data_IF_285481599205
#
_entry.id   IF_285481599205
#
_cell.length_a   1.000
_cell.length_b   1.000
_cell.length_c   1.000
_cell.angle_alpha   90.00
_cell.angle_beta   90.00
_cell.angle_gamma   90.00
#
_symmetry.space_group_name_H-M   'P 1'
#
loop_
_entity.id
_entity.type
_entity.pdbx_description
1 polymer ?
#
# COMPACT_ATOMS: atom_id res chain seq x y z
N UNK A 1 26.07 9.09 4.06
CA UNK A 1 26.05 8.36 2.43
C UNK A 1 25.14 8.48 1.75
N UNK A 2 25.68 7.92 0.51
CA UNK A 2 24.46 9.06 -0.29
C UNK A 2 23.48 7.78 -0.78
N UNK A 3 22.58 8.42 -1.63
CA UNK A 3 21.43 7.77 -2.29
C UNK A 3 21.88 6.43 -3.29
N UNK A 4 22.93 6.84 -3.93
CA UNK A 4 23.34 6.40 -5.15
C UNK A 4 24.03 4.68 -4.42
N UNK A 5 24.72 4.86 -3.00
CA UNK A 5 25.05 3.42 -2.26
C UNK A 5 24.20 2.63 -2.06
N UNK A 6 23.21 3.10 -1.47
CA UNK A 6 22.07 2.37 -0.91
C UNK A 6 21.38 1.11 -2.31
N UNK A 7 21.52 1.67 -3.62
CA UNK A 7 21.79 0.27 -4.47
C UNK A 7 22.45 -0.62 -4.50
N UNK A 8 23.38 -0.77 -3.93
CA UNK A 8 24.58 -1.38 -4.10
C UNK A 8 24.87 -2.15 -2.79
N UNK A 9 23.88 -2.14 -1.73
CA UNK A 9 24.16 -2.53 -0.21
C UNK A 9 22.92 -2.98 0.37
N UNK A 10 22.74 -4.40 0.52
CA UNK A 10 21.65 -4.89 1.03
C UNK A 10 20.43 -4.41 2.48
N UNK A 11 19.44 -4.80 2.21
CA UNK A 11 18.87 -4.25 3.11
C UNK A 11 19.31 -4.34 4.56
N UNK A 12 19.41 -3.75 5.93
CA UNK A 12 19.86 -4.02 7.18
C UNK A 12 19.00 -4.74 7.96
N UNK A 13 19.30 -5.83 8.57
CA UNK A 13 18.71 -6.42 9.15
C UNK A 13 18.39 -6.00 10.32
N UNK A 14 16.82 -5.39 10.64
CA UNK A 14 16.72 -4.23 11.44
C UNK A 14 16.29 -5.68 12.88
N UNK A 15 16.49 -4.77 14.19
CA UNK A 15 16.22 -5.68 15.36
C UNK A 15 14.39 -5.73 15.77
N UNK A 16 13.77 -7.29 15.98
CA UNK A 16 12.95 -7.47 16.56
C UNK A 16 12.42 -5.92 17.65
N UNK A 17 11.19 -5.62 17.41
CA UNK A 17 10.99 -4.22 19.08
C UNK A 17 11.34 -5.50 20.60
N UNK A 18 11.79 -4.45 21.07
CA UNK A 18 11.84 -5.46 22.78
C UNK A 18 10.42 -5.48 23.10
N UNK A 19 10.42 -6.89 23.69
CA UNK A 19 9.34 -7.30 24.21
C UNK A 19 7.72 -7.76 23.05
N UNK A 20 8.35 -7.85 21.66
CA UNK A 20 7.75 -8.28 20.73
C UNK A 20 7.76 -9.87 21.32
N UNK A 21 6.14 -10.40 20.90
CA UNK A 21 6.01 -12.38 20.71
C UNK A 21 5.30 -11.80 19.45
N UNK A 22 5.98 -13.14 18.74
CA UNK A 22 5.36 -13.46 17.20
C UNK A 22 4.18 -14.32 17.79
N UNK A 23 2.76 -13.10 17.43
CA UNK A 23 1.18 -13.62 17.46
C UNK A 23 1.15 -13.68 16.05
N UNK A 24 0.83 -14.22 15.48
CA UNK A 24 0.87 -14.38 13.75
C UNK A 24 -0.67 -14.06 13.63
N UNK A 25 -1.42 -13.68 14.17
CA UNK A 25 -2.81 -13.27 13.92
C UNK A 25 -3.43 -11.98 14.40
N UNK A 26 -3.03 -11.15 15.04
CA UNK A 26 -3.23 -10.28 15.70
C UNK A 26 -3.92 -9.34 14.53
N UNK A 27 -3.61 -8.69 13.61
CA UNK A 27 -4.15 -7.25 13.48
C UNK A 27 -4.41 -7.40 11.51
N UNK A 28 -5.74 -8.40 11.62
CA UNK A 28 -5.86 -8.25 10.06
C UNK A 28 -6.93 -7.02 10.26
N UNK A 29 -6.54 -5.76 9.96
CA UNK A 29 -7.90 -4.93 10.24
C UNK A 29 -8.92 -4.73 9.27
N UNK A 30 -9.24 -5.56 8.66
CA UNK A 30 -10.26 -5.36 7.57
C UNK A 30 -11.05 -6.61 7.79
N UNK A 31 -12.85 -7.06 7.72
CA UNK A 31 -13.20 -7.74 7.01
C UNK A 31 -13.27 -8.59 5.51
N UNK A 32 -12.72 -9.48 5.36
CA UNK A 32 -12.53 -10.60 4.30
C UNK A 32 -13.73 -9.81 3.33
N UNK A 33 -14.41 -9.77 3.79
CA UNK A 33 -16.27 -9.64 2.93
C UNK A 33 -16.47 -9.20 2.05
N UNK A 34 -15.94 -8.04 1.53
CA UNK A 34 -15.86 -7.50 0.25
C UNK A 34 -15.54 -8.11 -1.01
N UNK A 35 -14.43 -8.95 -0.91
CA UNK A 35 -13.67 -9.55 -2.29
C UNK A 35 -14.11 -10.70 -2.20
N UNK A 36 -15.04 -11.46 -3.36
CA UNK A 36 -15.48 -12.64 -4.15
C UNK A 36 -14.73 -13.35 -4.35
N UNK A 37 -13.62 -12.66 -5.33
CA UNK A 37 -12.68 -13.30 -6.16
C UNK A 37 -11.11 -13.05 -5.93
N UNK A 38 -10.15 -13.17 -4.73
CA UNK A 38 -8.73 -13.07 -5.31
C UNK A 38 -8.05 -14.06 -6.64
N UNK A 39 -7.18 -13.74 -6.82
CA UNK A 39 -6.28 -14.18 -7.80
C UNK A 39 -6.14 -15.59 -7.52
N UNK A 40 -6.23 -16.46 -8.78
CA UNK A 40 -6.40 -17.82 -8.47
C UNK A 40 -5.28 -18.55 -8.94
N UNK A 41 -4.33 -17.85 -9.44
CA UNK A 41 -2.57 -18.49 -10.04
C UNK A 41 -1.26 -17.19 -9.87
N UNK A 42 -0.27 -17.74 -9.55
CA UNK A 42 0.93 -16.25 -10.27
C UNK A 42 1.34 -16.42 -11.30
N UNK A 43 1.68 -16.00 -12.17
CA UNK A 43 2.48 -15.72 -13.50
C UNK A 43 3.60 -15.07 -12.92
N UNK A 44 4.43 -15.84 -13.16
CA UNK A 44 6.11 -15.30 -12.78
C UNK A 44 6.70 -14.30 -13.78
N UNK A 45 6.71 -13.09 -13.63
CA UNK A 45 7.88 -12.11 -14.06
C UNK A 45 9.10 -12.53 -13.98
N UNK A 46 10.43 -12.83 -14.24
CA UNK A 46 11.68 -12.30 -14.31
C UNK A 46 11.90 -11.12 -13.41
N UNK A 47 13.17 -11.81 -12.23
CA UNK A 47 13.52 -10.04 -11.64
C UNK A 47 14.83 -9.46 -12.49
N UNK A 48 15.04 -10.22 -13.58
CA UNK A 48 15.93 -9.30 -14.61
C UNK A 48 15.30 -8.17 -15.05
N UNK A 49 14.12 -8.76 -15.28
CA UNK A 49 13.05 -7.45 -16.71
C UNK A 49 13.04 -6.14 -15.58
N UNK A 50 13.22 -6.50 -14.36
CA UNK A 50 12.72 -4.95 -13.29
C UNK A 50 14.12 -4.58 -12.97
N UNK A 51 15.25 -5.46 -13.06
CA UNK A 51 16.74 -5.54 -12.72
C UNK A 51 17.52 -4.76 -13.76
N UNK A 52 17.08 -4.99 -15.25
CA UNK A 52 17.37 -4.25 -16.13
C UNK A 52 16.76 -2.67 -16.47
N UNK A 53 15.32 -2.85 -16.17
CA UNK A 53 15.27 -1.43 -16.52
C UNK A 53 15.54 -0.37 -15.14
N UNK A 54 15.83 -0.97 -13.98
CA UNK A 54 16.56 -0.60 -13.04
C UNK A 54 17.93 0.57 -13.52
N UNK A 55 18.48 -0.88 -13.96
CA UNK A 55 20.27 -0.44 -14.34
C UNK A 55 20.42 0.70 -15.30
N UNK A 56 19.57 0.14 -16.56
CA UNK A 56 18.87 1.59 -17.59
C UNK A 56 19.20 3.06 -17.05
N UNK A 57 18.26 2.99 -16.30
CA UNK A 57 17.72 3.99 -15.41
C UNK A 57 18.96 5.14 -14.24
N UNK A 58 19.41 3.90 -13.70
CA UNK A 58 20.65 4.60 -12.75
C UNK A 58 22.01 4.53 -13.63
N UNK A 59 22.15 4.20 -14.95
CA UNK A 59 23.38 4.27 -15.60
C UNK A 59 22.75 5.68 -16.23
N UNK A 60 22.43 6.65 -16.13
CA UNK A 60 21.75 7.55 -16.65
C UNK A 60 22.95 8.71 -15.67
N UNK A 61 23.78 9.20 -16.73
CA UNK A 61 24.63 10.58 -15.80
C UNK A 61 24.02 11.50 -14.89
N UNK A 62 22.45 12.01 -15.20
CA UNK A 62 22.13 12.98 -14.47
C UNK A 62 21.47 12.64 -13.47
N UNK A 63 20.68 11.15 -13.03
CA UNK A 63 20.28 9.79 -12.29
C UNK A 63 21.36 10.40 -11.53
N UNK A 64 22.53 9.19 -11.89
CA UNK A 64 23.66 8.79 -10.95
C UNK A 64 24.52 10.62 -10.11
N UNK A 65 24.65 11.41 -10.78
CA UNK A 65 24.79 12.53 -10.10
C UNK A 65 24.06 13.27 -9.42
N UNK A 66 22.82 13.20 -9.27
CA UNK A 66 21.39 13.85 -8.47
C UNK A 66 21.63 12.67 -7.27
N UNK A 67 21.69 11.42 -7.32
CA UNK A 67 22.03 10.31 -6.21
C UNK A 67 23.19 10.21 -6.10
N UNK A 68 24.09 11.24 -5.75
CA UNK A 68 25.79 10.82 -5.53
C UNK A 68 25.87 12.22 -4.79
N UNK A 69 25.21 13.49 -4.98
CA UNK A 69 25.16 14.64 -4.59
C UNK A 69 24.00 14.51 -2.81
N UNK A 70 22.98 13.81 -2.74
CA UNK A 70 22.11 13.54 -2.29
C UNK A 70 22.30 12.47 -1.01
N UNK A 71 22.08 13.12 0.15
CA UNK A 71 22.64 12.21 1.11
C UNK A 71 21.22 11.10 1.12
N UNK A 72 21.62 9.86 1.86
CA UNK A 72 20.19 8.80 2.23
C UNK A 72 20.21 8.91 4.08
N UNK A 73 19.38 9.60 4.28
CA UNK A 73 18.85 9.62 5.49
C UNK A 73 18.21 8.66 6.56
N UNK A 74 17.72 7.89 5.54
CA UNK A 74 16.77 6.42 5.63
C UNK A 74 18.03 5.39 6.86
N UNK A 75 18.97 5.36 5.76
CA UNK A 75 20.85 4.58 6.77
C UNK A 75 20.87 5.04 8.15
N UNK A 76 20.44 6.42 8.28
CA UNK A 76 21.03 6.83 9.73
C UNK A 76 20.70 5.98 11.09
N UNK A 77 21.55 5.05 11.73
CA UNK A 77 21.53 4.12 12.66
C UNK A 77 20.79 4.76 13.95
N UNK A 78 20.30 6.13 14.28
CA UNK A 78 19.92 6.62 15.62
C UNK A 78 18.73 6.70 15.91
N UNK A 79 17.77 6.25 15.06
CA UNK A 79 16.02 6.03 15.14
C UNK A 79 16.27 5.12 16.35
N UNK A 80 15.33 5.66 17.56
CA UNK A 80 15.23 5.12 18.44
C UNK A 80 13.64 3.89 17.81
N UNK A 81 13.65 3.03 17.59
CA UNK A 81 12.11 1.68 17.55
C UNK A 81 11.90 1.71 19.12
N UNK A 82 10.69 2.13 19.35
CA UNK A 82 10.11 1.71 20.73
C UNK A 82 8.67 0.49 20.13
N UNK A 83 8.15 0.44 18.97
CA UNK A 83 7.21 -0.40 18.88
C UNK A 83 6.88 -1.21 17.75
N UNK A 84 6.81 -2.04 17.16
CA UNK A 84 6.58 -2.73 15.98
C UNK A 84 6.46 -2.29 14.47
N UNK A 85 5.35 -1.11 14.69
CA UNK A 85 5.35 -0.16 13.70
C UNK A 85 6.42 0.88 13.52
N UNK A 86 7.01 1.19 14.31
CA UNK A 86 8.26 1.68 14.23
C UNK A 86 9.49 1.27 13.36
N UNK A 87 10.10 -0.03 13.54
CA UNK A 87 10.60 -0.62 12.55
C UNK A 87 9.43 -1.27 11.58
N UNK A 88 8.76 -1.54 10.91
CA UNK A 88 7.78 -1.55 9.74
C UNK A 88 8.06 -0.25 9.43
N UNK A 89 7.95 0.87 9.94
CA UNK A 89 7.98 2.22 8.73
C UNK A 89 9.72 2.42 8.62
N UNK A 90 10.51 2.19 9.46
CA UNK A 90 11.99 2.31 9.33
C UNK A 90 12.61 1.44 8.16
N UNK A 91 11.90 0.13 8.41
CA UNK A 91 12.57 -0.48 6.85
C UNK A 91 11.80 -0.33 5.85
N UNK A 92 10.33 0.46 5.52
CA UNK A 92 9.78 0.48 4.70
C UNK A 92 10.16 2.21 4.13
N UNK A 93 10.88 2.58 4.68
CA UNK A 93 11.87 4.25 4.00
C UNK A 93 13.00 3.56 4.02
N UNK A 94 13.86 2.53 4.23
CA UNK A 94 15.05 2.01 3.66
C UNK A 94 15.00 1.25 2.61
N UNK A 95 14.01 0.40 1.91
CA UNK A 95 13.30 0.08 1.33
C UNK A 95 12.92 1.16 -0.50
N UNK A 96 11.94 1.97 -0.09
CA UNK A 96 11.43 3.09 -0.84
C UNK A 96 11.83 4.42 -1.01
N UNK A 97 12.83 5.04 0.19
CA UNK A 97 13.54 6.25 -0.17
C UNK A 97 14.45 6.38 -1.09
N UNK A 98 15.69 5.49 -1.06
CA UNK A 98 16.43 5.57 -2.18
C UNK A 98 16.11 5.40 -3.68
N UNK A 99 14.62 4.59 -3.62
CA UNK A 99 14.17 4.56 -4.95
C UNK A 99 13.11 5.41 -5.52
N UNK A 100 12.22 6.36 -4.51
CA UNK A 100 11.79 7.57 -4.55
C UNK A 100 12.88 8.72 -5.05
N UNK A 101 13.71 8.84 -4.37
CA UNK A 101 14.98 9.67 -5.67
C UNK A 101 15.32 9.09 -6.71
N UNK A 102 15.61 8.02 -6.88
CA UNK A 102 15.87 7.24 -7.98
C UNK A 102 14.78 7.86 -9.13
N UNK A 103 13.64 7.39 -8.78
CA UNK A 103 12.49 7.56 -9.28
C UNK A 103 12.10 9.44 -10.29
N UNK A 104 12.20 10.30 -8.78
CA UNK A 104 12.31 11.55 -9.04
C UNK A 104 13.11 11.91 -10.21
N UNK A 105 14.48 11.29 -10.25
CA UNK A 105 15.43 11.36 -11.19
C UNK A 105 15.48 11.03 -12.56
N UNK A 106 14.92 9.55 -12.25
CA UNK A 106 14.76 9.14 -13.75
C UNK A 106 13.71 9.89 -14.75
N UNK A 107 12.44 9.85 -14.18
CA UNK A 107 11.40 10.06 -14.80
C UNK A 107 10.39 11.37 -14.19
N UNK A 108 10.73 11.81 -13.15
CA UNK A 108 10.06 12.89 -12.34
C UNK A 108 10.10 14.21 -12.42
N UNK A 109 11.22 14.54 -11.57
CA UNK A 109 11.55 16.46 -12.27
C UNK A 109 10.34 17.26 -11.49
N UNK A 110 9.77 16.74 -10.61
CA UNK A 110 8.83 17.47 -10.34
C UNK A 110 7.54 16.42 -11.10
N UNK A 111 7.29 15.60 -11.61
CA UNK A 111 6.09 14.73 -12.16
C UNK A 111 5.65 14.16 -11.18
N UNK A 112 6.34 13.93 -9.94
CA UNK A 112 5.63 12.35 -9.30
C UNK A 112 5.48 12.54 -8.19
N UNK A 113 4.66 12.50 -6.90
CA UNK A 113 4.42 12.53 -5.35
C UNK A 113 4.19 11.48 -5.41
N UNK A 114 5.06 10.76 -3.51
CA UNK A 114 4.72 9.83 -3.03
C UNK A 114 4.16 9.98 -1.44
N UNK A 115 2.89 9.56 -1.65
CA UNK A 115 2.15 10.16 -0.50
C UNK A 115 2.16 8.72 0.67
N UNK A 116 2.19 8.60 1.54
CA UNK A 116 2.02 8.05 2.61
C UNK A 116 0.65 7.71 3.46
N UNK A 117 0.33 6.49 3.89
CA UNK A 117 -1.05 6.62 4.62
C UNK A 117 -2.25 7.15 4.31
N UNK A 118 -2.03 7.40 2.80
CA UNK A 118 -3.44 7.83 2.49
C UNK A 118 -4.95 7.16 2.00
N UNK A 119 -5.57 7.32 2.93
CA UNK A 119 -6.80 7.00 2.66
C UNK A 119 -7.97 7.15 1.35
N UNK A 120 -8.66 5.93 1.32
CA UNK A 120 -9.47 6.19 0.68
C UNK A 120 -10.96 5.32 -0.06
N UNK A 121 -12.07 5.55 0.21
CA UNK A 121 -13.54 4.37 0.25
C UNK A 121 -12.64 3.21 1.33
N UNK A 122 -12.16 3.62 2.50
CA UNK A 122 -11.94 2.31 3.39
C UNK A 122 -10.95 1.62 3.39
N UNK A 123 -10.13 1.93 2.47
CA UNK A 123 -8.58 1.51 2.02
C UNK A 123 -7.47 2.20 2.46
N UNK A 124 -6.57 1.44 2.86
CA UNK A 124 -4.99 2.94 2.95
C UNK A 124 -3.93 2.42 3.25
N UNK A 125 -3.74 1.67 1.87
CA UNK A 125 -1.85 2.10 1.88
C UNK A 125 -1.03 2.69 2.44
N UNK A 126 0.02 1.84 2.72
CA UNK A 126 1.47 2.31 3.19
C UNK A 126 1.74 3.67 2.49
N UNK A 127 2.17 3.56 1.14
CA UNK A 127 2.56 4.26 0.13
C UNK A 127 1.78 4.36 -0.65
N UNK A 128 1.52 5.61 -1.74
CA UNK A 128 0.87 5.81 -2.96
C UNK A 128 1.65 6.88 -4.05
N UNK A 129 1.83 6.10 -5.29
CA UNK A 129 2.15 7.39 -5.98
C UNK A 129 1.51 7.38 -6.73
N UNK A 130 1.59 9.05 -7.09
CA UNK A 130 0.99 9.60 -7.80
C UNK A 130 1.55 9.99 -9.27
N UNK A 131 0.98 10.84 -10.37
CA UNK A 131 1.32 11.48 -10.99
C UNK A 131 1.16 13.11 -10.80
N UNK A 132 2.16 13.89 -10.03
CA UNK A 132 1.76 15.59 -9.56
C UNK A 132 1.05 16.50 -10.91
N UNK A 133 0.04 16.54 -10.22
CA UNK A 133 -1.21 17.80 -11.14
C UNK A 133 -0.62 19.03 -11.90
N UNK A 134 -0.56 18.80 -13.05
CA UNK A 134 0.20 19.93 -14.04
C UNK A 134 -0.62 21.03 -13.88
N UNK A 135 -2.09 21.13 -13.10
CA UNK A 135 -2.66 22.11 -12.70
C UNK A 135 -3.50 21.95 -11.25
N UNK A 136 -3.51 22.26 -10.54
CA UNK A 136 -3.59 22.35 -8.70
C UNK A 136 -4.72 22.62 -8.87
N UNK A 137 -5.80 23.40 -9.85
CA UNK A 137 -6.84 23.77 -9.69
C UNK A 137 -7.91 23.71 -10.62
N UNK A 138 -7.40 22.31 -11.54
CA UNK A 138 -7.83 21.88 -12.35
C UNK A 138 -8.78 20.53 -12.58
N UNK A 139 -9.25 20.24 -11.66
CA UNK A 139 -10.14 19.13 -10.88
C UNK A 139 -9.81 18.27 -11.53
N UNK A 140 -9.37 17.65 -12.49
CA UNK A 140 -8.73 16.34 -12.83
C UNK A 140 -8.08 15.51 -12.41
N UNK A 141 -8.55 14.28 -11.66
CA UNK A 141 -8.00 13.52 -10.70
C UNK A 141 -6.00 13.21 -11.17
N UNK A 142 -5.64 13.27 -9.60
CA UNK A 142 -4.15 12.55 -10.50
C UNK A 142 -4.11 11.16 -10.51
N UNK A 143 -3.82 10.74 -11.11
CA UNK A 143 -3.04 9.55 -11.45
C UNK A 143 -2.65 8.78 -10.80
N UNK A 144 -2.96 7.95 -9.89
CA UNK A 144 -2.55 7.05 -9.13
C UNK A 144 -2.04 5.86 -9.74
N UNK A 145 -0.38 5.76 -9.59
CA UNK A 145 -0.04 4.71 -10.78
C UNK A 145 1.12 3.65 -9.98
N UNK A 146 0.94 3.53 -8.58
CA UNK A 146 1.67 2.04 -7.79
C UNK A 146 0.84 2.69 -6.35
N UNK A 147 1.21 1.17 -5.64
CA UNK A 147 0.22 1.22 -4.48
C UNK A 147 1.32 0.56 -3.66
N UNK A 148 1.61 1.00 -2.63
CA UNK A 148 2.52 -0.10 -1.63
C UNK A 148 1.78 -0.58 0.05
N UNK A 149 2.36 -1.79 0.44
CA UNK A 149 1.77 -2.21 1.40
C UNK A 149 2.86 -2.90 2.41
N UNK A 150 3.14 -2.17 3.43
CA UNK A 150 4.36 -3.24 4.58
C UNK A 150 3.62 -3.62 5.06
N UNK A 151 4.25 -5.44 5.80
CA UNK A 151 3.90 -5.91 6.58
C UNK A 151 4.77 -6.66 7.48
N UNK A 152 4.20 -7.22 8.89
CA UNK A 152 5.45 -7.35 9.87
C UNK A 152 5.78 -8.86 9.18
N UNK A 153 7.11 -9.44 10.10
CA UNK A 153 7.92 -10.20 9.46
C UNK A 153 7.37 -11.64 9.06
N UNK A 154 7.33 -12.46 8.32
CA UNK A 154 6.65 -14.02 7.97
C UNK A 154 5.96 -13.25 7.64
N UNK A 155 4.81 -12.69 7.09
CA UNK A 155 3.48 -12.31 6.25
C UNK A 155 3.58 -13.05 5.16
N UNK A 156 4.61 -13.24 4.18
CA UNK A 156 4.83 -13.38 2.84
C UNK A 156 5.67 -14.41 2.94
N UNK A 157 4.66 -15.68 2.50
CA UNK A 157 5.85 -17.09 2.73
C UNK A 157 6.20 -17.36 1.37
N UNK A 158 7.40 -17.81 1.26
CA UNK A 158 7.79 -17.91 0.14
C UNK A 158 7.23 -19.97 -0.50
N UNK A 159 6.90 -20.51 0.38
CA UNK A 159 6.51 -21.76 0.24
C UNK A 159 4.85 -21.98 -0.64
N UNK A 160 4.02 -20.55 0.15
CA UNK A 160 2.44 -20.42 -0.28
C UNK A 160 2.62 -19.63 -1.68
N UNK A 161 3.58 -18.95 -1.73
CA UNK A 161 3.54 -18.28 -2.85
C UNK A 161 4.18 -19.13 -4.00
N UNK A 162 4.89 -20.37 -3.95
CA UNK A 162 5.66 -21.24 -4.54
C UNK A 162 4.27 -22.22 -5.46
N UNK A 163 3.50 -22.84 -4.41
CA UNK A 163 2.58 -23.20 -4.75
C UNK A 163 1.43 -22.47 -6.03
N UNK A 164 1.33 -21.35 -5.54
CA UNK A 164 0.65 -20.47 -6.44
C UNK A 164 0.82 -20.54 -7.89
N UNK A 165 2.63 -20.36 -8.18
CA UNK A 165 3.36 -20.32 -9.20
C UNK A 165 3.74 -21.46 -10.08
N UNK A 166 3.44 -22.62 -9.65
CA UNK A 166 3.48 -24.03 -10.04
C UNK A 166 2.28 -24.02 -11.17
N UNK A 167 1.37 -23.56 -11.48
CA UNK A 167 0.21 -23.70 -12.22
C UNK A 167 0.64 -23.46 -13.48
N UNK A 168 0.47 -24.28 -14.27
CA UNK A 168 0.38 -24.04 -16.29
C UNK A 168 -0.77 -23.93 -16.31
N UNK A 169 -0.42 -23.29 -17.59
CA UNK A 169 -1.19 -22.29 -18.04
C UNK A 169 -2.41 -23.33 -19.09
N UNK A 170 -2.17 -25.06 -19.23
CA UNK A 170 -3.35 -25.05 -19.78
C UNK A 170 -4.00 -26.23 -18.63
N UNK A 171 -3.51 -26.34 -17.25
CA UNK A 171 -4.35 -26.53 -15.75
C UNK A 171 -4.95 -25.30 -15.56
N UNK A 172 -4.39 -23.81 -15.73
CA UNK A 172 -5.44 -22.73 -15.72
C UNK A 172 -6.76 -22.87 -16.20
N UNK A 173 -6.29 -22.88 -18.09
CA UNK A 173 -7.73 -22.43 -18.53
C UNK A 173 -9.24 -23.90 -18.24
N UNK A 174 -8.12 -24.96 -17.47
CA UNK A 174 -9.73 -26.13 -17.45
C UNK A 174 -10.24 -25.45 -15.67
N UNK A 175 -9.18 -25.37 -14.74
CA UNK A 175 -9.55 -24.64 -13.53
C UNK A 175 -10.55 -23.24 -13.15
N UNK A 176 -10.15 -22.56 -14.53
CA UNK A 176 -10.79 -21.22 -14.47
C UNK A 176 -11.91 -21.48 -14.68
N UNK A 177 -12.74 -22.41 -15.68
CA UNK A 177 -13.95 -22.68 -16.06
C UNK A 177 -14.54 -23.32 -14.85
N UNK A 178 -13.81 -23.47 -13.26
CA UNK A 178 -14.50 -23.79 -12.54
C UNK A 178 -14.10 -23.55 -11.45
N UNK A 179 -13.15 -22.34 -11.35
CA UNK A 179 -12.72 -21.30 -10.36
C UNK A 179 -13.96 -19.97 -10.25
N UNK A 180 -14.67 -19.65 -11.68
CA UNK A 180 -15.73 -18.84 -12.13
C UNK A 180 -17.17 -19.30 -11.41
N UNK A 181 -17.03 -20.61 -10.96
CA UNK A 181 -18.58 -21.87 -10.13
C UNK A 181 -18.33 -21.92 -8.78
N UNK A 182 -16.80 -21.64 -8.17
CA UNK A 182 -16.48 -21.79 -7.06
C UNK A 182 -15.66 -21.16 -6.33
N UNK A 183 -15.57 -19.97 -5.93
CA UNK A 183 -14.79 -19.04 -5.41
C UNK A 183 -13.29 -20.00 -4.67
N UNK A 184 -13.85 -21.21 -3.98
CA UNK A 184 -12.76 -21.77 -2.92
C UNK A 184 -11.47 -22.69 -3.72
N UNK A 185 -11.08 -22.04 -5.29
CA UNK A 185 -10.16 -22.70 -5.90
C UNK A 185 -8.98 -21.52 -6.31
N UNK A 186 -8.46 -21.22 -5.61
CA UNK A 186 -7.19 -19.91 -5.40
C UNK A 186 -5.86 -21.04 -4.96
N UNK A 187 -5.24 -21.17 -5.67
CA UNK A 187 -3.66 -21.74 -4.85
C UNK A 187 -3.02 -20.89 -4.05
N UNK A 188 -3.33 -19.47 -3.69
CA UNK A 188 -2.63 -18.76 -2.44
C UNK A 188 -3.84 -19.44 -0.99
N UNK A 189 -2.91 -19.73 -0.02
CA UNK A 189 -3.60 -20.23 1.04
C UNK A 189 -3.17 -19.28 2.39
N UNK A 190 -3.79 -20.10 4.07
CA UNK A 190 -2.96 -19.68 5.02
C UNK A 190 -2.76 -17.89 5.00
N UNK A 191 -1.52 -17.23 4.80
CA UNK A 191 -1.11 -15.63 5.22
C UNK A 191 -1.38 -15.34 3.38
N UNK A 192 -0.55 -15.88 2.47
CA UNK A 192 -0.77 -15.29 1.52
C UNK A 192 -2.18 -14.79 0.77
N UNK A 193 -2.81 -16.15 0.81
CA UNK A 193 -4.82 -15.55 0.27
C UNK A 193 -5.07 -14.16 0.72
N UNK A 194 -4.41 -13.82 2.19
CA UNK A 194 -4.99 -12.91 2.69
C UNK A 194 -4.54 -11.62 2.49
N UNK A 195 -2.93 -11.61 2.09
CA UNK A 195 -2.44 -10.43 1.72
C UNK A 195 -3.05 -9.93 -0.11
N UNK A 196 -2.81 -11.15 -0.64
CA UNK A 196 -3.22 -11.38 -2.09
C UNK A 196 -4.88 -10.84 -2.01
N UNK A 197 -6.13 -10.95 -1.05
CA UNK A 197 -7.01 -10.51 -0.70
C UNK A 197 -6.99 -8.82 -0.76
N UNK A 198 -5.85 -8.06 -0.15
CA UNK A 198 -5.81 -6.69 0.38
C UNK A 198 -5.03 -6.14 -1.13
N UNK A 199 -4.22 -7.04 -1.74
CA UNK A 199 -3.44 -6.54 -2.69
C UNK A 199 -4.72 -6.24 -3.93
N UNK A 200 -5.91 -6.82 -4.09
CA UNK A 200 -7.16 -7.19 -4.96
C UNK A 200 -7.76 -5.84 -4.50
N UNK A 201 -7.90 -5.81 -3.64
CA UNK A 201 -8.86 -4.45 -2.67
C UNK A 201 -8.26 -3.50 -3.71
N UNK A 202 -6.72 -2.94 -3.59
CA UNK A 202 -6.11 -1.81 -3.57
C UNK A 202 -6.49 -1.68 -5.49
N UNK A 203 -6.26 -2.90 -5.68
CA UNK A 203 -6.53 -3.02 -7.80
C UNK A 203 -7.43 -2.31 -8.05
N UNK A 204 -8.79 -3.11 -7.50
CA UNK A 204 -9.98 -2.93 -7.97
C UNK A 204 -10.87 -1.55 -7.16
N UNK A 205 -10.04 -0.99 -6.12
CA UNK A 205 -10.82 0.32 -6.00
C UNK A 205 -10.11 1.62 -6.71
N UNK A 206 -11.87 2.03 -7.22
CA UNK A 206 -11.55 2.62 -8.09
C UNK A 206 -11.25 4.28 -7.27
N UNK A 207 -10.95 4.36 -6.27
CA UNK A 207 -10.01 5.59 -5.86
C UNK A 207 -8.89 5.76 -5.99
N UNK A 208 -8.50 4.41 -6.39
CA UNK A 208 -6.60 4.37 -6.64
C UNK A 208 -6.29 3.99 -8.07
N UNK A 209 -7.52 3.13 -8.57
CA UNK A 209 -7.16 2.40 -9.76
C UNK A 209 -5.91 2.52 -10.72
N UNK A 210 -5.51 1.61 -10.17
CA UNK A 210 -4.45 1.12 -10.49
C UNK A 210 -3.85 -0.30 -10.48
N UNK A 211 -3.18 -0.96 -11.54
CA UNK A 211 -3.13 -2.49 -11.29
C UNK A 211 -2.05 -2.68 -10.63
N UNK A 212 -0.61 -1.57 -10.25
CA UNK A 212 0.44 -2.06 -9.63
C UNK A 212 0.01 -1.94 -8.03
N UNK A 213 0.39 -3.09 -7.31
CA UNK A 213 0.89 -3.20 -5.78
C UNK A 213 1.76 -3.64 -5.44
N UNK A 214 2.86 -3.36 -4.21
CA UNK A 214 4.14 -3.81 -4.26
C UNK A 214 3.20 -4.41 -2.38
N UNK A 215 4.05 -5.31 -2.27
CA UNK A 215 3.75 -6.10 -0.82
C UNK A 215 5.34 -6.37 -0.55
N UNK A 216 5.21 -6.04 0.76
CA UNK A 216 6.93 -5.98 1.58
C UNK A 216 6.40 -6.52 2.83
N UNK A 217 7.37 -7.46 3.39
CA UNK A 217 7.40 -7.91 4.86
C UNK A 217 9.05 -7.61 5.31
N UNK A 218 9.65 -7.33 5.24
CA UNK A 218 11.08 -7.26 5.53
C UNK A 218 11.58 -8.66 5.61
N UNK A 219 11.54 -9.71 5.04
CA UNK A 219 11.85 -10.97 4.06
C UNK A 219 11.45 -10.89 3.16
N UNK A 220 10.69 -10.62 2.53
CA UNK A 220 10.12 -10.18 1.00
C UNK A 220 9.57 -9.03 0.30
N UNK A 221 9.74 -9.21 -0.80
CA UNK A 221 9.44 -7.97 -1.42
C UNK A 221 8.72 -9.10 -3.01
N UNK A 222 7.13 -8.87 -2.59
CA UNK A 222 6.43 -9.07 -3.61
C UNK A 222 5.82 -8.23 -5.11
N UNK A 223 6.59 -7.76 -6.15
CA UNK A 223 6.03 -6.87 -6.80
C UNK A 223 4.93 -7.33 -7.56
N UNK A 224 3.79 -7.10 -7.47
CA UNK A 224 2.74 -7.57 -8.25
C UNK A 224 1.75 -6.96 -9.17
N UNK A 225 1.35 -7.63 -10.04
CA UNK A 225 0.54 -7.04 -11.84
C UNK A 225 -0.62 -7.01 -11.79
N UNK A 226 -1.83 -6.89 -11.39
CA UNK A 226 -3.21 -7.42 -11.60
C UNK A 226 -3.18 -7.35 -13.40
N UNK A 227 -3.44 -8.62 -14.00
CA UNK A 227 -4.03 -8.66 -15.16
C UNK A 227 -5.56 -8.34 -15.10
N UNK A 228 -6.57 -7.94 -16.18
CA UNK A 228 -7.82 -7.48 -16.32
C UNK A 228 -8.07 -8.16 -17.54
N UNK A 229 -7.74 -8.74 -18.37
CA UNK A 229 -8.35 -9.61 -18.87
C UNK A 229 -8.74 -11.00 -18.68
N UNK A 230 -8.29 -10.93 -17.46
CA UNK A 230 -7.85 -12.60 -16.68
C UNK A 230 -7.91 -11.76 -14.98
N UNK A 231 -8.78 -11.23 -14.35
CA UNK A 231 -8.90 -11.01 -13.34
C UNK A 231 -8.69 -12.67 -12.01
N UNK A 232 -8.35 -13.73 -12.22
CA UNK A 232 -7.79 -14.57 -11.83
C UNK A 232 -6.44 -15.03 -11.92
N UNK A 233 -5.66 -14.34 -12.50
CA UNK A 233 -4.09 -14.54 -12.22
C UNK A 233 -3.72 -12.65 -11.66
N UNK A 234 -2.62 -13.00 -11.30
CA UNK A 234 -1.75 -12.07 -11.02
C UNK A 234 -0.08 -12.36 -11.48
N UNK A 235 0.54 -11.23 -12.35
CA UNK A 235 1.90 -11.41 -13.18
C UNK A 235 2.36 -10.76 -11.62
N UNK A 236 3.91 -11.10 -11.22
CA UNK A 236 4.76 -10.17 -10.50
C UNK A 236 6.09 -10.87 -10.21
N UNK A 237 6.76 -10.47 -9.23
CA UNK A 237 8.32 -10.80 -8.78
C UNK A 237 8.65 -11.04 -7.43
N UNK A 238 8.87 -12.06 -6.95
CA UNK A 238 9.36 -12.10 -5.85
C UNK A 238 10.53 -12.27 -5.56
N UNK A 239 11.05 -11.08 -4.49
CA UNK A 239 12.68 -10.75 -4.45
C UNK A 239 12.57 -10.85 -2.91
N UNK A 240 14.34 -11.25 -2.35
CA UNK A 240 14.56 -11.57 -1.27
C UNK A 240 14.71 -10.78 -0.49
N UNK A 241 14.23 -9.93 0.50
CA UNK A 241 15.14 -8.66 1.16
C UNK A 241 15.90 -8.70 2.31
N UNK A 242 16.82 -10.30 3.03
CA UNK A 242 17.24 -10.55 4.05
C UNK A 242 18.53 -11.19 2.94
N UNK A 243 19.70 -11.36 3.33
CA UNK A 243 20.91 -11.76 2.49
C UNK A 243 21.89 -11.26 1.49
N UNK A 244 22.54 -11.85 0.95
CA UNK A 244 23.34 -11.13 -0.16
C UNK A 244 22.36 -10.52 -1.56
N UNK A 245 21.38 -11.23 -1.58
CA UNK A 245 20.55 -10.69 -2.88
C UNK A 245 19.88 -9.60 -2.10
N UNK A 246 19.31 -9.61 -0.84
CA UNK A 246 18.49 -7.89 -1.02
C UNK A 246 18.94 -6.56 -1.62
N UNK A 247 19.93 -6.41 -2.14
CA UNK A 247 20.20 -5.78 -2.61
C UNK A 247 19.73 -5.37 -3.64
N UNK A 248 18.98 -6.21 -4.40
CA UNK A 248 18.17 -6.00 -5.30
C UNK A 248 16.70 -5.78 -5.54
N UNK A 249 16.91 -5.67 -4.35
CA UNK A 249 15.33 -5.37 -3.75
C UNK A 249 14.77 -4.03 -3.60
N UNK A 250 15.74 -2.66 -3.77
CA UNK A 250 16.07 -1.49 -4.43
C UNK A 250 15.89 -1.42 -5.59
N UNK A 251 16.46 -2.56 -6.34
CA UNK A 251 16.96 -2.22 -8.41
C UNK A 251 15.17 -2.81 -8.75
N UNK A 252 14.82 -4.12 -8.35
CA UNK A 252 13.12 -4.26 -8.75
C UNK A 252 12.54 -3.39 -8.27
N UNK A 253 12.13 -2.47 -7.15
CA UNK A 253 11.17 -1.84 -7.14
C UNK A 253 11.20 -0.88 -7.66
N UNK A 254 12.35 0.03 -8.22
CA UNK A 254 12.77 1.12 -9.02
C UNK A 254 12.41 0.60 -10.16
N UNK A 255 12.41 -0.70 -10.62
CA UNK A 255 12.52 -1.15 -12.22
C UNK A 255 10.91 -1.15 -12.16
N UNK A 256 10.01 -1.36 -11.76
CA UNK A 256 8.89 -2.13 -11.57
C UNK A 256 8.03 -0.91 -11.20
N UNK A 257 8.61 0.19 -10.56
CA UNK A 257 7.69 1.72 -10.93
C UNK A 257 8.18 2.64 -11.84
N UNK A 258 9.62 2.19 -12.22
CA UNK A 258 9.64 2.52 -13.80
C UNK A 258 8.33 2.11 -14.76
N UNK A 259 7.96 1.06 -14.90
CA UNK A 259 6.91 0.48 -15.46
C UNK A 259 5.81 0.49 -15.20
N UNK A 260 4.79 0.95 -14.34
CA UNK A 260 3.94 0.97 -13.64
C UNK A 260 3.44 2.83 -14.25
N UNK A 261 4.70 3.88 -13.97
CA UNK A 261 4.85 4.40 -14.53
C UNK A 261 4.50 4.76 -16.18
N UNK A 262 5.40 3.98 -16.96
CA UNK A 262 5.76 3.90 -18.77
C UNK A 262 3.96 3.56 -18.87
N UNK A 263 3.27 2.78 -18.00
CA UNK A 263 1.91 2.35 -18.12
C UNK A 263 1.02 3.24 -18.00
N UNK A 264 0.64 4.04 -17.20
CA UNK A 264 0.44 5.20 -16.26
C UNK A 264 0.26 6.29 -17.71
N UNK A 265 1.27 6.88 -18.04
CA UNK A 265 1.44 7.72 -19.49
C UNK A 265 0.75 7.09 -20.82
N UNK A 266 1.03 5.69 -20.93
CA UNK A 266 0.38 5.33 -21.84
C UNK A 266 -1.66 4.63 -21.72
N UNK A 267 -2.17 5.46 -20.43
CA UNK A 267 -2.78 5.41 -20.29
C UNK A 267 -3.90 3.57 -19.61
N UNK A 268 -2.58 2.65 -20.19
CA UNK A 268 -3.07 1.26 -19.51
C UNK A 268 -3.12 1.10 -18.30
N UNK A 269 -2.52 1.94 -17.19
CA UNK A 269 -2.78 1.34 -15.74
C UNK A 269 -3.65 1.98 -14.97
N UNK A 270 -5.07 2.27 -15.86
CA UNK A 270 -6.01 2.83 -15.52
C UNK A 270 -6.90 1.87 -15.30
N UNK A 271 -7.33 1.75 -14.26
CA UNK A 271 -8.75 0.39 -13.76
C UNK A 271 -9.74 0.53 -14.53
N UNK A 272 -10.30 -0.72 -14.95
CA UNK A 272 -11.33 -1.65 -15.71
C UNK A 272 -12.81 -1.04 -14.72
N UNK A 273 -13.62 -0.17 -15.00
CA UNK A 273 -14.75 -0.04 -14.17
C UNK A 273 -15.08 -1.46 -13.74
N UNK A 274 -15.64 -1.65 -12.41
CA UNK A 274 -16.02 -2.84 -12.07
C UNK A 274 -16.66 -3.62 -13.11
N UNK A 275 -16.19 -4.99 -13.28
CA UNK A 275 -17.09 -5.90 -13.87
C UNK A 275 -18.58 -5.70 -13.49
N UNK A 276 -19.53 -5.75 -13.87
CA UNK A 276 -21.17 -5.65 -13.98
C UNK A 276 -21.20 -7.16 -13.24
N UNK A 277 -20.99 -7.04 -12.08
CA UNK A 277 -21.15 -8.49 -11.17
C UNK A 277 -22.70 -8.97 -11.03
N UNK A 278 -23.05 -9.80 -11.30
CA UNK A 278 -24.06 -10.36 -11.85
C UNK A 278 -25.26 -10.17 -11.24
N UNK A 279 -26.14 -9.15 -11.01
CA UNK A 279 -27.04 -8.34 -10.04
C UNK A 279 -28.12 -9.79 -9.60
N UNK A 280 -28.10 -11.13 -9.52
CA UNK A 280 -28.75 -12.10 -9.29
C UNK A 280 -29.04 -11.48 -7.75
N UNK A 281 -30.83 -11.69 -7.73
CA UNK A 281 -31.62 -11.22 -6.58
C UNK A 281 -30.78 -11.39 -5.44
N UNK A 282 -30.47 -10.40 -4.62
CA UNK A 282 -31.29 -9.85 -3.16
C UNK A 282 -32.26 -9.04 -3.20
N UNK A 283 -33.14 -9.74 -4.08
CA UNK A 283 -34.74 -9.79 -3.63
C UNK A 283 -34.86 -10.63 -1.91
N UNK A 284 -34.67 -9.63 -0.65
CA UNK A 284 -35.16 -9.94 0.01
C UNK A 284 -36.58 -10.76 0.61
N UNK A 285 -35.89 -11.70 0.96
CA UNK A 285 -36.58 -13.02 1.38
C UNK A 285 -37.73 -12.80 2.50
N UNK A 286 -38.13 -11.50 2.50
CA UNK A 286 -39.44 -11.03 3.61
C UNK A 286 -40.56 -11.78 4.26
N UNK A 287 -40.16 -11.67 5.74
CA UNK A 287 -41.01 -12.33 6.45
C UNK A 287 -42.52 -12.15 6.12
N UNK A 288 -43.23 -12.87 5.44
CA UNK A 288 -44.47 -12.88 4.78
C UNK A 288 -45.21 -14.38 6.10
N UNK A 289 -45.40 -13.97 7.09
CA UNK A 289 -46.30 -14.68 8.31
C UNK A 289 -47.38 -14.32 8.95
N UNK A 290 -48.55 -14.29 8.32
CA UNK A 290 -49.93 -13.87 8.77
C UNK A 290 -50.85 -15.16 8.08
N UNK A 291 -51.42 -15.87 9.10
CA UNK A 291 -52.65 -16.47 8.91
C UNK A 291 -53.58 -17.16 7.45
N UNK A 292 -54.90 -17.38 7.70
CA UNK A 292 -55.26 -18.37 8.44
C UNK A 292 -56.60 -19.20 8.16
N UNK A 293 -57.14 -20.45 8.84
CA UNK A 293 -57.69 -21.26 8.69
C UNK A 293 -57.23 -22.61 8.81
N UNK A 294 -57.26 -23.62 9.89
CA UNK A 294 -58.62 -23.81 10.46
C UNK A 294 -58.95 -25.70 10.96
N UNK A 295 -59.47 -25.84 11.79
CA UNK A 295 -60.45 -25.62 12.73
C UNK A 295 -59.97 -26.44 14.45
N UNK A 296 -60.91 -25.98 15.15
CA UNK A 296 -61.67 -27.07 16.00
C UNK A 296 -60.56 -28.20 17.08
N UNK A 297 -60.14 -28.26 18.24
CA UNK A 297 -60.22 -27.36 19.19
C UNK A 297 -59.44 -27.86 20.28
N UNK A 298 -59.36 -27.83 21.87
CA UNK A 298 -60.66 -28.25 22.93
C UNK A 298 -59.80 -27.35 24.04
N UNK A 299 -60.61 -27.95 25.35
CA UNK A 299 -60.18 -27.81 26.98
C UNK A 299 -59.16 -28.35 27.40
N UNK A 300 -58.44 -28.21 28.42
CA UNK A 300 -58.92 -27.42 29.91
C UNK A 300 -57.75 -26.92 30.44
N UNK A 301 -58.22 -26.04 31.72
CA UNK A 301 -57.13 -25.53 32.49
C UNK A 301 -56.67 -25.65 33.86
N UNK A 302 -55.49 -24.74 34.61
CA UNK A 302 -55.26 -24.94 36.11
C UNK A 302 -54.43 -23.52 36.29
N UNK A 303 -54.74 -23.24 37.66
CA UNK A 303 -54.74 -21.76 37.67
C UNK A 303 -52.75 -21.59 38.49
N UNK A 304 -52.44 -20.70 38.48
CA UNK A 304 -51.93 -19.58 39.40
C UNK A 304 -50.87 -18.82 39.24
N UNK A 305 -50.62 -17.22 39.53
CA UNK A 305 -51.15 -16.08 40.35
C UNK A 305 -50.48 -15.80 41.39
N UNK A 306 -49.91 -14.81 41.48
CA UNK A 306 -49.26 -13.68 42.31
C UNK A 306 -49.02 -11.98 41.78
N UNK A 307 -49.54 -11.13 42.56
CA UNK A 307 -49.04 -9.88 42.48
C UNK A 307 -48.21 -9.66 43.86
N UNK A 308 -47.52 -8.99 43.17
CA UNK A 308 -47.21 -7.15 44.01
C UNK A 308 -46.61 -6.54 43.57
N UNK A 309 -46.64 -4.90 43.58
CA UNK A 309 -46.42 -4.03 42.97
C UNK A 309 -46.57 -2.46 44.00
N UNK A 310 -44.99 -1.85 44.28
CA UNK A 310 -45.21 -0.72 45.27
C UNK A 310 -43.84 -0.08 44.90
N UNK A 311 -44.40 1.36 44.70
CA UNK A 311 -43.88 2.45 45.05
C UNK A 311 -44.61 3.10 46.09
N UNK A 312 -43.57 4.50 46.57
CA UNK A 312 -42.59 5.60 45.99
C UNK A 312 -41.46 6.05 47.21
N UNK A 313 -40.85 7.04 46.98
CA UNK A 313 -40.39 8.38 46.23
C UNK A 313 -38.88 8.49 46.32
N UNK A 314 -38.31 9.78 45.82
CA UNK A 314 -38.99 11.25 45.69
C UNK A 314 -38.25 11.96 45.08
N UNK A 315 -38.97 13.31 44.64
CA UNK A 315 -38.34 14.91 44.68
C UNK A 315 -36.83 15.09 43.89
N UNK A 316 -36.90 15.79 42.61
CA UNK A 316 -36.34 16.67 41.95
C UNK A 316 -36.13 17.65 42.82
N UNK A 317 -35.60 18.93 42.86
CA UNK A 317 -35.53 19.47 41.41
C UNK A 317 -33.84 20.52 41.04
N UNK A 318 -33.60 20.99 40.27
CA UNK A 318 -34.09 22.53 39.16
C UNK A 318 -33.38 22.44 37.73
N UNK A 319 -33.74 22.73 36.90
CA UNK A 319 -34.13 24.16 36.35
C UNK A 319 -33.13 24.78 35.95
N UNK A 320 -32.74 25.58 34.81
CA UNK A 320 -33.85 25.76 33.17
C UNK A 320 -33.61 26.26 32.28
N UNK A 321 -33.73 26.27 30.92
CA UNK A 321 -33.74 26.58 30.39
C UNK A 321 -32.43 27.58 29.64
N UNK A 322 -32.90 28.42 27.86
CA UNK A 322 -33.13 28.07 26.92
C UNK A 322 -33.34 29.40 25.76
N UNK A 323 -32.81 29.18 24.42
CA UNK A 323 -32.79 30.30 23.36
C UNK A 323 -31.46 31.48 23.56
N UNK A 324 -30.89 32.04 22.32
CA UNK A 324 -31.73 32.30 21.20
C UNK A 324 -30.51 32.14 20.46
N UNK A 325 -30.90 32.41 18.83
CA UNK A 325 -29.84 33.26 17.57
C UNK A 325 -29.29 34.41 18.14
N UNK A 326 -28.20 34.66 17.40
CA UNK A 326 -27.97 35.44 16.06
C UNK A 326 -26.88 36.26 15.46
N UNK A 327 -26.56 36.20 14.58
CA UNK A 327 -26.12 37.08 13.63
C UNK A 327 -24.23 37.41 13.48
N UNK A 328 -23.71 37.26 12.40
CA UNK A 328 -23.35 38.14 12.13
C UNK A 328 -21.54 38.71 11.89
N UNK A 329 -20.31 38.42 11.21
CA UNK A 329 -19.44 38.90 10.81
C UNK A 329 -18.30 39.39 11.65
N UNK A 330 -16.63 39.14 11.53
CA UNK A 330 -16.10 40.72 10.95
C UNK A 330 -14.54 39.61 10.18
N UNK A 331 -14.11 40.60 9.58
CA UNK A 331 -13.08 40.05 8.85
C UNK A 331 -11.77 40.29 8.99
N UNK A 332 -10.82 39.26 9.46
CA UNK A 332 -9.11 40.41 8.95
C UNK A 332 -8.33 39.29 8.19
N UNK A 333 -7.15 40.43 7.52
CA UNK A 333 -6.59 39.92 6.91
C UNK A 333 -4.91 39.73 7.76
N UNK A 334 -4.37 39.40 7.55
CA UNK A 334 -2.93 39.05 8.00
C UNK A 334 -1.97 38.57 6.55
N UNK A 335 -1.88 39.33 6.37
CA UNK A 335 -0.53 39.36 5.04
C UNK A 335 0.76 39.78 5.27
N UNK A 336 1.54 38.26 6.11
CA UNK A 336 2.76 38.00 6.32
C UNK A 336 3.82 38.44 4.75
N UNK A 337 5.02 39.29 4.88
CA UNK A 337 6.01 39.48 3.83
C UNK A 337 7.20 38.53 3.62
N UNK A 338 7.54 37.63 3.17
CA UNK A 338 8.55 36.11 3.52
C UNK A 338 9.33 37.27 2.29
N UNK A 339 10.95 37.91 2.83
CA UNK A 339 11.58 38.36 2.61
C UNK A 339 12.55 37.43 2.67
N UNK A 340 12.67 36.18 1.80
CA UNK A 340 13.66 35.54 1.67
C UNK A 340 15.36 36.05 1.07
N UNK A 341 15.97 35.94 1.67
CA UNK A 341 17.37 37.03 1.08
C UNK A 341 17.96 35.58 0.19
N UNK A 342 17.83 35.75 -0.82
CA UNK A 342 19.03 35.09 -1.77
C UNK A 342 20.56 35.63 -1.17
N UNK A 343 20.67 34.99 -0.34
CA UNK A 343 22.58 34.46 -0.16
C UNK A 343 22.83 33.62 -1.19
N UNK A 344 23.71 34.55 -2.12
CA UNK A 344 25.24 33.80 -3.12
C UNK A 344 26.15 33.08 -2.30
N UNK A 345 25.95 31.88 -2.67
CA UNK A 345 26.58 30.81 -2.41
C UNK A 345 28.03 30.71 -3.81
N UNK A 346 29.14 31.74 -3.36
CA UNK A 346 30.35 31.44 -4.53
C UNK A 346 30.67 29.89 -4.26
N UNK A 347 30.78 29.07 -5.48
CA UNK A 347 31.51 28.10 -5.61
C UNK A 347 32.76 28.07 -5.04
N UNK A 348 33.37 27.23 -4.25
CA UNK A 348 34.68 27.35 -3.64
C UNK A 348 35.66 26.51 -4.83
N UNK A 349 35.54 26.90 -5.81
CA UNK A 349 36.65 25.75 -6.97
C UNK A 349 38.11 25.50 -6.18
N UNK A 350 38.32 24.63 -5.53
CA UNK A 350 39.15 24.36 -5.04
C UNK A 350 40.23 23.64 -6.44
N UNK A 351 40.90 23.85 -7.65
CA UNK A 351 42.14 23.37 -7.92
C UNK A 351 42.61 22.22 -7.85
N UNK A 352 42.22 21.29 -8.47
CA UNK A 352 43.25 19.38 -7.63
C UNK A 352 44.54 20.04 -8.14
N UNK A 353 45.78 20.10 -6.91
CA UNK A 353 46.60 19.93 -6.90
C UNK A 353 47.39 18.56 -7.48
N UNK A 354 48.51 18.70 -8.61
CA UNK A 354 48.74 17.63 -9.00
C UNK A 354 50.23 17.66 -8.61
N UNK A 355 51.28 16.44 -8.31
CA UNK A 355 52.44 16.87 -8.11
C UNK A 355 53.13 17.12 -9.55
N UNK A 356 54.62 16.97 -9.56
CA UNK A 356 55.50 17.02 -10.25
C UNK A 356 55.64 16.47 -11.33
N UNK A 357 55.01 15.22 -11.06
CA UNK A 357 54.65 14.04 -11.90
C UNK A 357 53.42 13.81 -12.62
N UNK A 358 52.27 14.67 -12.24
CA UNK A 358 50.93 14.27 -12.24
C UNK A 358 50.31 13.46 -11.80
N UNK A 359 50.54 13.23 -10.82
CA UNK A 359 49.41 12.62 -9.67
C UNK A 359 48.76 13.68 -9.00
N UNK A 360 47.75 13.41 -8.37
CA UNK A 360 46.71 13.88 -7.30
C UNK A 360 47.48 13.66 -6.25
N UNK A 361 47.37 14.83 -5.51
CA UNK A 361 47.95 14.99 -4.05
C UNK A 361 46.74 15.14 -3.36
N UNK A 362 46.29 14.42 -2.70
CA UNK A 362 45.61 13.92 -1.21
C UNK A 362 45.49 14.83 -0.15
N UNK A 363 45.26 15.54 0.43
CA UNK A 363 45.68 16.08 1.72
C UNK A 363 44.98 15.07 2.89
N UNK A 364 46.04 14.83 3.57
CA UNK A 364 46.06 13.61 4.70
C UNK A 364 45.48 13.76 6.01
N UNK A 365 44.63 13.73 6.26
CA UNK A 365 43.91 14.20 7.59
C UNK A 365 44.64 13.65 8.82
#
# INVERSE_FOLDING_TARGET
>A
MFLYDSFSRPLPNLPQAPGWKEKLDTHWSSPLTEIKYPPTYWEEVPVDHYLQKAKRELGKPSVKHYLQVHGDPSMDPLMKMGVEADVVRYSNEQLALPVNHALFASVGGGKIECYSESESQGSRPDKIWKRASANPSGGKSEGTFALFESKIKRTILQDEFAVAKLSTPGDVAAKVKSASKNPKKTHFDGKSLKIMCQAAKYANNASFNSNYVALFDLEWLFLCVFDRTDPLSVKGTMVPCQGPDSKDARLALLGWLIEAWEEELAGRNTAVPAHPLDSGDHQTRSKAKTAARGTSTTFSAVQSSSHKQTTPDASAPKASASKTSNTRNVAQKATLPVRSRKQKINPVTKKPMFDKDGKPIYESD
#
